data_IF_749314929096
#
_entry.id   IF_749314929096
#
_cell.length_a   1.000
_cell.length_b   1.000
_cell.length_c   1.000
_cell.angle_alpha   90.00
_cell.angle_beta   90.00
_cell.angle_gamma   90.00
#
_symmetry.space_group_name_H-M   'P 1'
#
loop_
_entity.id
_entity.type
_entity.pdbx_description
1 polymer ?
#
# COMPACT_ATOMS: atom_id res chain seq x y z
N UNK A 1 -8.14 5.94 16.63
CA UNK A 1 -6.78 5.71 16.61
C UNK A 1 -6.13 5.57 17.81
N UNK A 2 -6.25 5.96 18.71
CA UNK A 2 -5.47 5.99 20.41
C UNK A 2 -6.14 4.52 21.25
N UNK A 3 -6.98 4.31 20.61
CA UNK A 3 -7.66 2.98 21.21
C UNK A 3 -7.04 1.87 20.88
N UNK A 4 -6.77 1.45 19.84
CA UNK A 4 -5.95 0.67 18.48
C UNK A 4 -4.50 0.39 19.00
N UNK A 5 -3.75 1.73 19.33
CA UNK A 5 -2.35 2.42 19.18
C UNK A 5 -1.17 0.73 19.51
N UNK A 6 -1.52 0.45 21.16
CA UNK A 6 -0.56 -0.92 21.34
C UNK A 6 -0.90 -2.18 20.15
N UNK A 7 -2.18 -2.51 20.00
CA UNK A 7 -2.05 -3.34 18.62
C UNK A 7 -1.59 -3.37 17.51
N UNK A 8 -2.13 -1.98 16.79
CA UNK A 8 -1.22 -1.61 15.92
C UNK A 8 0.21 -1.53 15.75
N UNK A 9 1.43 -1.42 17.16
CA UNK A 9 2.53 -1.27 17.20
C UNK A 9 3.10 -2.53 17.35
N UNK A 10 2.04 -3.74 17.61
CA UNK A 10 2.14 -4.95 18.19
C UNK A 10 2.24 -5.97 16.38
N UNK A 11 1.17 -5.46 15.84
CA UNK A 11 1.47 -5.55 14.21
C UNK A 11 2.44 -5.24 13.44
N UNK A 12 2.63 -3.98 13.89
CA UNK A 12 4.12 -2.89 12.99
C UNK A 12 5.04 -4.15 13.84
N UNK A 13 5.44 -4.00 15.11
CA UNK A 13 6.96 -5.05 15.31
C UNK A 13 6.74 -6.46 14.73
N UNK A 14 6.00 -6.93 14.90
CA UNK A 14 5.65 -8.32 13.96
C UNK A 14 5.55 -8.67 12.67
N UNK A 15 5.33 -7.67 11.49
CA UNK A 15 5.50 -7.84 10.29
C UNK A 15 6.94 -6.98 10.06
N UNK A 16 7.82 -6.24 10.86
CA UNK A 16 9.00 -6.06 10.73
C UNK A 16 10.56 -7.16 11.36
N UNK A 17 9.84 -7.55 12.18
CA UNK A 17 10.15 -8.96 12.51
C UNK A 17 10.09 -10.42 11.72
N UNK A 18 8.89 -10.66 11.07
CA UNK A 18 8.61 -11.55 9.98
C UNK A 18 9.56 -10.93 8.68
N UNK A 19 10.06 -10.07 7.89
CA UNK A 19 11.02 -9.42 6.92
C UNK A 19 12.45 -9.40 6.82
N UNK A 20 12.85 -9.39 8.86
CA UNK A 20 13.93 -8.80 9.23
C UNK A 20 14.61 -10.50 9.24
N UNK A 21 13.77 -11.53 9.60
CA UNK A 21 14.34 -12.83 9.57
C UNK A 21 14.14 -14.11 8.48
N UNK A 22 13.62 -12.90 7.13
CA UNK A 22 14.32 -13.75 6.13
C UNK A 22 14.70 -12.81 5.49
N UNK A 23 15.64 -11.70 6.32
CA UNK A 23 17.31 -10.83 5.51
C UNK A 23 16.03 -9.94 4.78
N UNK A 24 15.31 -9.56 4.03
CA UNK A 24 14.42 -8.79 3.12
C UNK A 24 14.96 -7.24 3.17
N UNK A 25 15.31 -6.86 2.56
CA UNK A 25 15.79 -5.41 2.68
C UNK A 25 14.89 -3.99 1.48
N UNK A 26 15.22 -3.24 1.39
CA UNK A 26 14.04 -2.09 0.22
C UNK A 26 15.31 -0.99 0.14
N UNK A 27 15.38 -1.03 -1.02
CA UNK A 27 16.51 -0.41 -2.01
C UNK A 27 17.26 -0.96 -1.46
N UNK A 28 19.02 -0.49 -1.25
CA UNK A 28 20.19 -1.41 -1.24
C UNK A 28 20.59 -1.78 0.36
N UNK A 29 19.84 -1.11 1.04
CA UNK A 29 20.20 -1.98 2.31
C UNK A 29 19.11 -1.32 3.70
N UNK A 30 17.98 -0.70 3.41
CA UNK A 30 17.06 -0.75 4.24
C UNK A 30 16.49 -1.58 4.74
N UNK A 31 16.46 -1.44 6.41
CA UNK A 31 15.47 -2.72 6.49
C UNK A 31 13.88 -2.71 5.97
N UNK A 32 13.49 -3.84 5.47
CA UNK A 32 12.21 -3.57 4.47
C UNK A 32 11.16 -2.98 5.26
N UNK A 33 11.39 -2.91 7.20
CA UNK A 33 10.12 -2.80 7.83
C UNK A 33 10.29 -1.14 7.58
N UNK A 34 10.97 -0.38 6.97
CA UNK A 34 10.97 1.05 6.34
C UNK A 34 9.97 1.18 5.38
N UNK A 35 9.81 0.18 4.20
CA UNK A 35 8.93 0.09 3.40
C UNK A 35 7.10 -0.35 3.92
N UNK A 36 7.04 -0.85 4.71
CA UNK A 36 5.91 -1.10 5.55
C UNK A 36 5.40 0.23 6.69
N UNK A 37 6.34 0.56 6.91
CA UNK A 37 5.98 2.60 7.91
C UNK A 37 5.33 3.45 6.86
N UNK A 38 6.21 3.13 5.42
CA UNK A 38 5.28 4.49 4.67
C UNK A 38 4.49 3.63 3.83
N UNK A 39 3.91 2.58 3.76
CA UNK A 39 2.78 2.38 3.30
C UNK A 39 1.92 2.95 4.73
N UNK A 40 1.88 2.42 5.89
CA UNK A 40 0.98 2.60 6.69
C UNK A 40 0.90 4.14 7.24
N UNK A 41 2.06 5.02 6.82
CA UNK A 41 1.79 6.28 6.86
C UNK A 41 0.91 6.75 6.16
N UNK A 42 0.66 6.15 4.77
CA UNK A 42 -0.38 6.42 3.61
C UNK A 42 -1.53 6.28 4.38
N UNK A 43 -1.99 4.73 5.36
CA UNK A 43 -2.82 4.26 5.76
C UNK A 43 -3.72 5.70 7.11
N UNK A 44 -2.43 5.99 7.62
CA UNK A 44 -2.54 7.16 8.55
C UNK A 44 -3.12 8.26 8.42
N UNK A 45 -2.76 8.98 7.35
CA UNK A 45 -3.29 9.88 6.28
C UNK A 45 -4.53 9.97 5.65
N UNK A 46 -4.25 8.97 5.09
CA UNK A 46 -5.90 9.01 4.24
C UNK A 46 -6.95 7.91 4.85
N UNK A 47 -6.56 6.94 5.55
CA UNK A 47 -7.63 5.88 5.82
C UNK A 47 -8.74 6.33 6.08
N UNK A 48 -9.53 7.73 6.70
CA UNK A 48 -10.32 8.21 7.41
C UNK A 48 -11.11 8.50 5.90
N UNK A 49 -10.39 8.15 4.82
CA UNK A 49 -11.40 8.85 3.49
C UNK A 49 -12.27 7.07 3.55
N UNK A 50 -11.88 6.39 3.46
CA UNK A 50 -12.56 4.99 3.49
C UNK A 50 -12.81 3.91 4.29
N UNK A 51 -12.33 4.06 5.58
CA UNK A 51 -12.45 3.45 7.10
C UNK A 51 -13.77 4.45 8.01
N UNK A 52 -14.89 3.58 7.65
CA UNK A 52 -16.02 4.01 8.17
C UNK A 52 -16.58 3.45 9.49
N UNK A 53 -16.62 2.37 9.80
CA UNK A 53 -16.36 1.72 10.96
C UNK A 53 -15.11 1.39 11.68
N UNK A 54 -15.10 1.38 13.20
CA UNK A 54 -13.80 1.44 14.00
C UNK A 54 -13.64 -0.34 14.11
N UNK A 55 -14.54 -0.71 13.81
CA UNK A 55 -13.84 -2.14 14.03
C UNK A 55 -12.93 -2.74 12.40
N UNK A 56 -12.70 -2.04 11.41
CA UNK A 56 -12.30 -2.18 10.44
C UNK A 56 -10.96 -1.66 10.92
N UNK A 57 -10.28 -1.04 11.99
CA UNK A 57 -9.03 -0.16 12.28
C UNK A 57 -7.75 -1.22 11.74
N UNK A 58 -8.13 -2.31 12.52
CA UNK A 58 -7.08 -3.24 12.87
C UNK A 58 -6.94 -3.86 11.26
N UNK A 59 -8.03 -4.46 11.02
CA UNK A 59 -7.45 -4.92 9.68
C UNK A 59 -6.57 -4.28 8.74
N UNK A 60 -7.54 -3.06 8.51
CA UNK A 60 -6.96 -2.48 7.17
C UNK A 60 -5.18 -1.63 7.93
N UNK A 61 -4.93 -2.08 9.20
CA UNK A 61 -3.63 -1.36 9.71
C UNK A 61 -2.59 -2.91 9.28
N UNK A 62 -3.37 -3.94 9.86
CA UNK A 62 -2.34 -5.39 9.38
C UNK A 62 -2.57 -5.65 8.11
N UNK A 63 -3.57 -5.36 7.08
CA UNK A 63 -3.09 -5.27 5.76
C UNK A 63 -2.30 -4.47 5.43
N UNK A 64 -1.80 -3.32 5.86
CA UNK A 64 -0.50 -2.27 5.10
C UNK A 64 0.86 -3.02 5.88
N UNK A 65 0.91 -3.70 6.89
CA UNK A 65 1.81 -4.08 7.30
C UNK A 65 2.13 -5.18 6.80
N UNK A 66 1.29 -6.10 6.71
CA UNK A 66 1.53 -7.47 6.22
C UNK A 66 1.51 -7.79 4.19
N UNK A 67 1.21 -7.02 3.73
CA UNK A 67 0.40 -6.73 2.17
C UNK A 67 1.34 -7.70 1.12
N UNK A 68 2.77 -7.41 1.24
CA UNK A 68 4.14 -8.52 1.32
C UNK A 68 4.25 -9.12 1.56
N UNK A 69 3.86 -10.58 2.90
CA UNK A 69 4.09 -11.34 3.64
C UNK A 69 4.28 -12.30 3.17
N UNK A 70 3.14 -12.86 1.82
CA UNK A 70 3.13 -13.71 1.19
C UNK A 70 4.15 -14.21 -0.01
N UNK A 71 4.35 -12.73 -0.60
CA UNK A 71 5.87 -12.72 -1.72
C UNK A 71 6.66 -12.94 -1.15
N UNK A 72 7.05 -11.78 -0.09
CA UNK A 72 8.42 -11.52 0.04
C UNK A 72 9.01 -12.75 1.51
N UNK A 73 8.08 -12.79 2.30
CA UNK A 73 8.14 -13.66 3.50
C UNK A 73 7.63 -14.87 3.59
N UNK A 74 7.07 -15.61 2.30
CA UNK A 74 6.97 -16.82 1.68
C UNK A 74 5.85 -16.94 3.00
N UNK A 75 5.01 -16.69 3.59
CA UNK A 75 3.59 -16.85 4.35
C UNK A 75 2.96 -17.39 3.43
N UNK A 76 1.77 -18.50 3.58
CA UNK A 76 0.89 -18.87 3.21
C UNK A 76 -0.57 -18.40 4.02
N UNK A 77 -1.47 -17.90 2.93
CA UNK A 77 -2.94 -17.72 3.60
C UNK A 77 -3.14 -18.19 5.56
N UNK A 78 -3.33 -19.59 5.17
CA UNK A 78 -3.05 -19.55 7.04
C UNK A 78 -2.07 -19.08 7.81
N UNK A 79 -0.67 -18.85 7.33
CA UNK A 79 0.22 -18.57 8.41
C UNK A 79 -0.32 -17.22 8.65
N UNK A 80 -0.83 -16.30 7.56
CA UNK A 80 -0.86 -14.84 7.80
C UNK A 80 -2.63 -15.42 8.71
N UNK A 81 -3.26 -15.90 8.27
CA UNK A 81 -4.29 -16.04 9.53
C UNK A 81 -4.10 -16.56 10.31
N UNK A 82 -3.30 -17.34 10.79
CA UNK A 82 -2.83 -17.55 12.31
C UNK A 82 -2.02 -16.54 13.12
N UNK A 83 -1.70 -15.77 12.15
CA UNK A 83 -0.93 -14.46 13.13
C UNK A 83 -2.13 -13.39 13.21
N UNK A 84 -3.06 -13.16 12.62
CA UNK A 84 -4.08 -12.00 12.43
C UNK A 84 -4.99 -12.51 13.45
N UNK A 85 -5.09 -13.62 13.84
CA UNK A 85 -6.06 -14.70 15.24
C UNK A 85 -5.46 -14.25 16.29
N UNK A 86 -4.30 -14.26 16.85
CA UNK A 86 -3.80 -13.80 17.67
C UNK A 86 -3.15 -12.24 18.11
N UNK A 87 -4.20 -11.41 17.20
CA UNK A 87 -4.35 -9.72 17.34
C UNK A 87 -5.27 -9.33 17.33
N UNK A 88 -6.33 -10.18 17.34
CA UNK A 88 -7.96 -9.28 16.66
C UNK A 88 -8.95 -10.26 16.71
N UNK A 89 -10.17 -10.16 16.27
CA UNK A 89 -11.37 -10.86 16.54
C UNK A 89 -11.19 -11.89 15.12
N UNK A 90 -12.21 -13.26 15.34
CA UNK A 90 -12.22 -13.85 14.16
C UNK A 90 -12.41 -12.95 12.86
N UNK A 91 -13.54 -12.06 12.73
CA UNK A 91 -14.26 -11.45 11.75
C UNK A 91 -12.85 -10.54 11.24
N UNK A 92 -12.31 -9.70 12.00
CA UNK A 92 -10.62 -9.01 11.67
C UNK A 92 -10.04 -9.48 11.25
N UNK A 93 -9.52 -10.91 11.76
CA UNK A 93 -9.05 -11.54 11.18
C UNK A 93 -8.94 -12.19 9.48
N UNK A 94 -9.97 -12.78 9.08
CA UNK A 94 -10.72 -12.89 8.21
C UNK A 94 -10.42 -11.65 7.38
N UNK A 95 -10.83 -10.64 7.44
CA UNK A 95 -10.92 -9.29 6.58
C UNK A 95 -9.69 -9.30 6.46
N UNK A 96 -8.54 -9.05 7.49
CA UNK A 96 -6.99 -9.08 7.87
C UNK A 96 -6.18 -9.81 6.62
N UNK A 97 -6.39 -11.01 6.81
CA UNK A 97 -5.93 -11.62 5.73
C UNK A 97 -6.52 -11.70 3.96
N UNK A 98 -7.96 -11.71 3.41
CA UNK A 98 -8.05 -10.79 2.76
C UNK A 98 -7.58 -10.11 1.96
N UNK A 99 -7.52 -9.15 3.05
CA UNK A 99 -6.73 -7.70 2.22
C UNK A 99 -5.30 -7.97 1.75
N UNK A 100 -4.34 -8.89 2.23
CA UNK A 100 -3.08 -9.42 1.83
C UNK A 100 -3.05 -10.46 1.18
N UNK A 101 -4.30 -11.04 1.29
CA UNK A 101 -4.08 -12.15 -0.22
C UNK A 101 -4.81 -11.82 -1.35
N UNK A 102 -5.60 -10.71 -1.46
CA UNK A 102 -5.68 -9.84 -2.35
C UNK A 102 -4.44 -9.07 -3.02
N UNK A 103 -3.44 -8.79 -2.59
CA UNK A 103 -2.24 -7.77 -2.77
C UNK A 103 -1.20 -8.65 -3.01
N UNK A 104 -1.07 -10.25 -2.65
CA UNK A 104 -0.29 -10.71 -3.15
C UNK A 104 -0.56 -11.16 -5.09
N UNK A 105 0.55 -10.60 -5.36
CA UNK A 105 0.62 -11.09 -7.03
C UNK A 105 0.24 -12.22 -7.64
N UNK A 106 0.20 -12.85 -8.94
CA UNK A 106 -0.03 -13.75 -9.57
C UNK A 106 1.87 -14.50 -9.65
N UNK A 107 1.57 -15.64 -10.37
CA UNK A 107 2.73 -16.19 -11.12
C UNK A 107 2.95 -15.81 -12.00
N UNK A 108 4.04 -15.06 -12.61
CA UNK A 108 4.36 -14.67 -13.87
C UNK A 108 5.89 -14.59 -13.62
N UNK A 109 6.64 -14.38 -14.77
CA UNK A 109 8.58 -13.85 -15.42
C UNK A 109 8.34 -12.43 -15.96
N UNK A 110 7.10 -11.68 -15.73
CA UNK A 110 7.12 -10.16 -16.17
C UNK A 110 6.54 -9.70 -15.02
N UNK A 111 6.61 -8.26 -14.71
CA UNK A 111 5.51 -7.41 -14.03
C UNK A 111 3.86 -8.10 -14.65
N UNK A 112 4.48 -7.51 -15.74
CA UNK A 112 2.89 -7.42 -16.60
C UNK A 112 2.30 -8.99 -16.30
N UNK A 113 2.66 -9.77 -16.32
CA UNK A 113 2.10 -11.26 -16.22
C UNK A 113 1.38 -11.58 -14.84
N UNK A 114 2.53 -11.07 -13.49
CA UNK A 114 1.93 -10.98 -12.25
C UNK A 114 1.16 -10.04 -11.93
N UNK A 115 0.86 -8.63 -12.66
CA UNK A 115 -0.32 -7.90 -12.52
C UNK A 115 -1.17 -7.77 -13.55
N UNK A 116 -1.91 -9.18 -13.32
CA UNK A 116 -2.62 -9.34 -14.84
C UNK A 116 -3.95 -9.07 -14.59
N UNK A 117 -5.49 -9.10 -14.95
CA UNK A 117 -6.54 -8.53 -14.92
C UNK A 117 -7.22 -9.54 -13.45
N UNK A 118 -6.91 -10.75 -13.23
CA UNK A 118 -7.31 -11.71 -12.15
C UNK A 118 -6.79 -11.03 -10.88
N UNK A 119 -5.51 -10.56 -11.06
CA UNK A 119 -5.00 -10.07 -9.88
C UNK A 119 -5.73 -8.90 -9.26
N UNK A 120 -6.26 -7.68 -10.89
CA UNK A 120 -6.91 -6.49 -9.87
C UNK A 120 -8.35 -6.40 -9.86
N UNK A 121 -8.57 -8.15 -10.62
CA UNK A 121 -10.13 -7.92 -9.87
C UNK A 121 -10.17 -8.19 -8.51
N UNK A 122 -9.27 -9.14 -7.99
CA UNK A 122 -9.28 -9.60 -6.37
C UNK A 122 -9.27 -8.44 -5.82
N UNK A 123 -8.30 -7.46 -6.34
CA UNK A 123 -7.78 -6.16 -5.53
C UNK A 123 -9.28 -5.20 -5.48
N UNK A 124 -10.23 -5.18 -6.66
CA UNK A 124 -11.42 -4.87 -6.83
C UNK A 124 -12.49 -5.08 -5.86
N UNK A 125 -12.62 -6.24 -5.88
CA UNK A 125 -13.72 -7.00 -5.41
C UNK A 125 -13.28 -7.18 -3.40
N UNK A 126 -12.30 -6.75 -2.99
CA UNK A 126 -11.97 -7.02 -1.59
C UNK A 126 -11.97 -5.92 -0.82
N UNK A 127 -12.51 -5.35 -0.19
CA UNK A 127 -12.44 -4.46 1.09
C UNK A 127 -11.00 -3.71 1.37
N UNK A 128 -11.27 -2.39 1.56
CA UNK A 128 -9.86 -2.10 1.31
C UNK A 128 -8.59 -2.36 0.60
N UNK A 129 -8.74 -3.23 -0.02
CA UNK A 129 -7.60 -3.80 -0.53
C UNK A 129 -7.38 -2.56 -1.89
N UNK A 130 -7.98 -2.32 -2.38
CA UNK A 130 -7.84 -0.82 -3.66
C UNK A 130 -7.22 0.33 -3.01
N UNK A 131 -7.22 0.58 -1.65
CA UNK A 131 -7.02 1.61 -1.36
C UNK A 131 -5.05 1.42 -0.61
N UNK A 132 -5.42 0.21 -0.13
CA UNK A 132 -3.95 -0.70 0.52
C UNK A 132 -2.90 -0.50 -0.52
N UNK A 133 -3.79 -0.53 -1.92
CA UNK A 133 -2.73 -0.86 -3.03
C UNK A 133 -2.30 0.48 -3.53
N UNK A 134 -2.98 1.31 -3.19
CA UNK A 134 -2.66 3.24 -3.55
C UNK A 134 -1.80 3.36 -3.04
N UNK A 135 -1.67 3.22 -1.30
CA UNK A 135 -0.68 3.64 -0.50
C UNK A 135 0.65 2.66 -0.75
N UNK A 136 0.41 1.60 -0.94
CA UNK A 136 1.76 0.86 -1.85
C UNK A 136 2.44 1.85 -2.27
N UNK A 137 1.78 1.93 -3.97
CA UNK A 137 2.21 2.62 -4.82
C UNK A 137 2.60 4.15 -4.56
N UNK A 138 2.07 4.75 -3.74
CA UNK A 138 2.15 6.02 -2.80
C UNK A 138 3.93 6.08 -2.04
N UNK A 139 4.18 4.64 -1.48
CA UNK A 139 4.83 4.52 -0.51
C UNK A 139 6.25 4.12 -1.78
N UNK A 140 6.37 3.22 -2.51
CA UNK A 140 7.43 3.30 -3.64
C UNK A 140 7.61 4.19 -4.77
N UNK A 141 6.46 5.23 -4.86
CA UNK A 141 6.77 6.42 -5.59
C UNK A 141 7.38 7.40 -5.26
N UNK A 142 7.27 7.62 -3.32
CA UNK A 142 7.75 8.56 -2.54
C UNK A 142 9.25 8.04 -2.59
N UNK A 143 9.40 6.70 -2.17
CA UNK A 143 11.15 6.34 -1.95
C UNK A 143 11.64 6.75 -3.50
N UNK A 144 11.26 6.39 -4.99
CA UNK A 144 11.71 6.76 -5.65
C UNK A 144 11.85 8.12 -6.52
N UNK A 145 11.28 8.96 -5.72
CA UNK A 145 11.60 10.65 -5.33
C UNK A 145 12.39 11.37 -4.60
N UNK A 146 12.91 10.44 -3.52
CA UNK A 146 13.23 11.22 -2.20
C UNK A 146 14.92 11.37 -2.22
N UNK A 147 15.37 10.81 -3.25
CA UNK A 147 17.24 11.19 -3.56
C UNK A 147 17.70 10.01 -2.36
N UNK A 148 17.08 9.57 -1.23
CA UNK A 148 17.74 8.67 -0.46
C UNK A 148 18.65 7.77 -0.91
N UNK A 149 19.84 7.41 -1.02
CA UNK A 149 20.92 6.27 -1.10
C UNK A 149 19.79 4.66 -1.25
N UNK A 150 20.06 4.29 -2.84
CA UNK A 150 19.10 2.81 -2.92
C UNK A 150 17.78 3.40 -4.02
N UNK A 151 17.47 4.51 -3.94
CA UNK A 151 16.37 5.43 -4.29
C UNK A 151 16.80 5.23 -5.86
N UNK A 152 15.87 4.87 -6.72
CA UNK A 152 15.44 4.56 -8.51
C UNK A 152 15.22 5.66 -9.10
N UNK A 153 16.17 6.89 -9.37
CA UNK A 153 14.79 7.69 -10.43
C UNK A 153 14.62 7.06 -11.84
N UNK A 154 15.11 5.74 -12.62
CA UNK A 154 14.30 4.89 -13.41
C UNK A 154 13.10 4.71 -12.97
N UNK A 155 12.63 4.09 -11.73
CA UNK A 155 11.48 3.70 -11.19
C UNK A 155 10.14 5.18 -10.91
N UNK A 156 10.88 6.38 -10.89
CA UNK A 156 10.30 7.36 -10.82
C UNK A 156 9.18 7.54 -12.53
N UNK A 157 10.15 7.55 -13.38
CA UNK A 157 9.46 7.45 -14.88
C UNK A 157 8.74 5.95 -15.19
N UNK A 158 9.16 4.98 -14.92
CA UNK A 158 8.08 3.91 -15.12
C UNK A 158 7.00 4.32 -14.08
N UNK A 159 6.86 4.10 -13.30
CA UNK A 159 5.33 4.24 -12.42
C UNK A 159 4.59 6.07 -12.79
N UNK A 160 5.39 6.77 -13.70
CA UNK A 160 4.53 8.06 -14.42
C UNK A 160 4.43 7.16 -15.46
N UNK A 161 4.81 6.55 -16.56
CA UNK A 161 3.80 6.08 -17.35
C UNK A 161 2.89 5.01 -17.19
N UNK A 162 2.83 4.01 -16.12
CA UNK A 162 1.89 2.96 -15.54
C UNK A 162 1.00 3.50 -15.31
N UNK A 163 0.88 4.60 -14.32
CA UNK A 163 0.04 5.61 -13.48
C UNK A 163 -1.61 5.55 -14.23
N UNK A 164 -1.73 5.69 -15.27
CA UNK A 164 -3.00 5.47 -15.61
C UNK A 164 -3.69 4.50 -16.12
N UNK A 165 -2.56 3.47 -16.28
CA UNK A 165 -3.43 1.85 -16.51
C UNK A 165 -3.70 1.35 -14.82
N UNK A 166 -2.56 1.78 -13.99
CA UNK A 166 -2.92 1.39 -12.54
C UNK A 166 -4.16 1.89 -12.07
N UNK A 167 -4.38 3.44 -11.87
CA UNK A 167 -5.40 3.71 -11.60
C UNK A 167 -7.20 3.09 -11.70
N UNK A 168 -6.97 3.25 -13.31
CA UNK A 168 -8.10 2.32 -13.88
C UNK A 168 -8.41 0.62 -13.33
N UNK A 169 -7.00 -0.01 -13.32
CA UNK A 169 -7.29 -1.30 -12.75
C UNK A 169 -7.47 -1.31 -11.15
N UNK A 170 -7.09 -0.52 -10.50
CA UNK A 170 -7.62 -0.43 -9.02
C UNK A 170 -9.40 -0.02 -8.68
N UNK A 171 -9.48 0.82 -10.15
CA UNK A 171 -10.93 1.80 -9.56
C UNK A 171 -11.85 0.46 -9.45
N UNK A 172 -12.97 0.16 -8.80
CA UNK A 172 -13.88 -0.67 -9.03
C UNK A 172 -14.94 0.10 -9.46
N UNK A 173 -15.42 1.55 -9.54
CA UNK A 173 -16.58 1.43 -9.75
C UNK A 173 -17.64 1.72 -8.87
N UNK A 174 -17.64 1.42 -7.43
CA UNK A 174 -17.99 0.97 -6.44
C UNK A 174 -18.51 2.20 -5.48
N UNK A 175 -19.98 1.94 -5.08
CA UNK A 175 -20.05 2.94 -3.71
C UNK A 175 -19.99 2.72 -2.98
N UNK A 176 -19.15 1.64 -2.63
CA UNK A 176 -19.31 0.65 -1.23
C UNK A 176 -17.53 2.01 -0.69
N UNK A 177 -17.76 2.45 0.47
CA UNK A 177 -16.47 3.13 0.52
C UNK A 177 -15.01 2.55 1.19
N UNK A 178 -15.34 1.21 1.64
CA UNK A 178 -14.22 0.64 1.50
C UNK A 178 -13.40 0.23 0.45
N UNK A 179 -14.15 0.30 -0.98
CA UNK A 179 -13.30 0.05 -2.31
C UNK A 179 -13.19 1.33 -2.69
N UNK A 180 -13.08 2.08 -2.38
CA UNK A 180 -12.95 3.63 -2.58
C UNK A 180 -10.83 3.70 -3.27
N UNK A 181 -11.40 4.49 -4.08
CA UNK A 181 -9.65 4.82 -4.38
C UNK A 181 -9.53 6.70 -4.47
N UNK A 182 -9.38 7.03 -3.13
CA UNK A 182 -9.64 8.27 -2.27
C UNK A 182 -8.66 9.42 -3.42
N UNK A 183 -9.72 10.09 -3.61
CA UNK A 183 -9.09 11.70 -5.09
C UNK A 183 -7.45 12.28 -3.76
N UNK A 184 -8.09 12.31 -3.01
CA UNK A 184 -6.41 12.96 -2.11
C UNK A 184 -5.37 11.84 -2.07
N UNK A 185 -5.07 11.12 -1.83
CA UNK A 185 -4.33 10.16 -2.13
C UNK A 185 -3.98 10.16 -3.16
N UNK A 186 -4.49 9.79 -4.52
CA UNK A 186 -4.04 10.39 -5.91
C UNK A 186 -3.25 11.17 -6.37
N UNK A 187 -4.06 12.51 -6.01
CA UNK A 187 -3.34 13.91 -5.82
C UNK A 187 -1.86 13.72 -4.99
N UNK A 188 -1.61 13.09 -4.12
CA UNK A 188 -0.59 12.85 -3.18
C UNK A 188 0.46 12.01 -4.22
N UNK A 189 -0.05 11.18 -4.80
CA UNK A 189 0.85 10.20 -5.98
C UNK A 189 1.20 11.46 -6.91
N UNK A 190 0.54 12.31 -7.55
CA UNK A 190 0.78 13.14 -8.63
C UNK A 190 2.27 14.20 -7.94
N UNK A 191 1.48 14.79 -6.98
CA UNK A 191 2.69 15.45 -6.49
C UNK A 191 3.99 14.85 -6.55
N UNK A 192 4.25 13.74 -6.29
CA UNK A 192 5.46 12.66 -6.21
C UNK A 192 6.14 12.65 -7.48
N UNK A 193 5.49 12.49 -8.45
CA UNK A 193 5.52 12.38 -9.77
C UNK A 193 6.08 13.68 -10.69
N UNK A 194 5.91 14.85 -10.64
CA UNK A 194 6.13 16.16 -10.90
C UNK A 194 7.57 16.45 -10.73
N UNK A 195 8.33 16.67 -11.70
CA UNK A 195 10.29 16.78 -11.99
C UNK A 195 10.50 18.22 -11.02
N UNK A 196 11.65 18.27 -9.97
CA UNK A 196 11.75 19.03 -9.28
C UNK A 196 11.89 20.57 -10.13
N UNK A 197 12.54 20.18 -11.49
CA UNK A 197 12.23 21.82 -12.25
C UNK A 197 11.25 22.29 -12.83
N UNK A 198 10.18 21.14 -13.05
CA UNK A 198 8.68 21.95 -13.24
C UNK A 198 7.85 22.29 -12.10
N UNK A 199 8.33 21.95 -10.74
CA UNK A 199 8.16 22.53 -9.09
C UNK A 199 8.55 23.96 -9.33
N UNK A 200 9.93 23.96 -9.54
CA UNK A 200 10.43 25.65 -9.09
C UNK A 200 9.64 26.32 -10.32
N UNK A 201 9.78 25.96 -11.84
CA UNK A 201 8.87 26.90 -12.53
C UNK A 201 7.51 27.26 -12.74
N UNK A 202 6.57 26.08 -11.94
CA UNK A 202 5.00 25.84 -11.20
C UNK A 202 5.16 26.81 -9.95
N UNK A 203 6.02 26.98 -9.25
CA UNK A 203 5.78 27.86 -7.96
C UNK A 203 5.85 29.21 -8.31
N UNK A 204 5.66 29.93 -9.23
CA UNK A 204 5.19 31.01 -10.20
C UNK A 204 3.85 30.89 -10.64
N UNK A 205 3.19 29.73 -10.92
CA UNK A 205 1.92 29.88 -11.71
C UNK A 205 1.45 28.72 -10.70
N UNK A 206 -0.13 29.37 -10.46
CA UNK A 206 -0.77 28.79 -9.59
C UNK A 206 -1.97 27.61 -10.10
N UNK A 207 -1.00 26.92 -11.27
CA UNK A 207 -2.05 25.45 -11.04
C UNK A 207 -2.61 24.98 -10.40
N UNK A 208 -2.02 24.59 -9.02
CA UNK A 208 -2.32 23.59 -8.13
C UNK A 208 -3.88 23.90 -7.65
N UNK A 209 -3.79 25.47 -8.14
CA UNK A 209 -5.37 25.95 -7.52
C UNK A 209 -6.49 25.74 -8.44
N UNK A 210 -6.28 24.57 -8.97
CA UNK A 210 -7.34 24.68 -10.20
C UNK A 210 -8.11 23.64 -10.21
N UNK A 211 -7.31 22.54 -9.17
CA UNK A 211 -7.82 21.24 -8.71
C UNK A 211 -8.52 20.37 -7.64
#
# INVERSE_FOLDING_TARGET
MQKYAEQIERIRQSAHELHQSVNQTYGDSLPYGYHLDMVVGGIRDFGHLVCTKEEDVLPLFFGGYYHDSIEDARLTYNDVMKVARNMMTEEQALMATEIVYALTNEKGRTRAERAGEKYYQGIRETPYAPFVKLCDRLANITYSCSGVDGSNLRMKEVYKSEMPHFLQSINPHSDDPRLQVPQDTVLRLAECLIDDLEREEQNGSAWWNNY
#
